data_IF_187878116752
#
_entry.id   IF_187878116752
#
_cell.length_a   1.000
_cell.length_b   1.000
_cell.length_c   1.000
_cell.angle_alpha   90.00
_cell.angle_beta   90.00
_cell.angle_gamma   90.00
#
_symmetry.space_group_name_H-M   'P 1'
#
loop_
_entity.id
_entity.type
_entity.pdbx_description
1 polymer ?
#
# COMPACT_ATOMS: atom_id res chain seq x y z
N UNK A 1 22.61 -24.42 0.86
CA UNK A 1 21.22 -24.82 -0.10
C UNK A 1 20.35 -23.34 -0.37
N UNK A 2 20.13 -23.12 -1.66
CA UNK A 2 19.36 -21.95 -2.00
C UNK A 2 17.86 -21.79 -1.39
N UNK A 3 17.24 -20.78 -0.80
CA UNK A 3 16.31 -20.47 -0.25
C UNK A 3 14.72 -20.91 -1.32
N UNK A 4 13.91 -21.12 -1.07
CA UNK A 4 12.72 -21.09 -1.79
C UNK A 4 12.19 -19.56 -2.26
N UNK A 5 11.49 -19.92 -3.00
CA UNK A 5 11.03 -18.32 -3.69
C UNK A 5 10.02 -17.78 -2.84
N UNK A 6 9.14 -18.40 -2.04
CA UNK A 6 8.77 -17.90 -1.05
C UNK A 6 9.35 -17.89 0.34
N UNK A 7 10.38 -18.24 1.13
CA UNK A 7 11.56 -17.94 1.80
C UNK A 7 12.03 -16.46 1.00
N UNK A 8 12.27 -16.88 0.64
CA UNK A 8 12.67 -15.16 -0.37
C UNK A 8 12.14 -13.88 -0.13
N UNK A 9 10.77 -14.82 -0.76
CA UNK A 9 9.83 -13.36 -0.60
C UNK A 9 9.93 -12.89 0.89
N UNK A 10 9.61 -13.80 1.96
CA UNK A 10 9.60 -13.40 3.65
C UNK A 10 10.98 -12.98 3.92
N UNK A 11 11.53 -12.87 3.80
CA UNK A 11 12.78 -12.61 4.07
C UNK A 11 13.33 -11.08 3.25
N UNK A 12 12.45 -10.95 1.96
CA UNK A 12 12.36 -9.57 1.62
C UNK A 12 11.27 -8.38 2.51
N UNK A 13 10.74 -8.91 2.59
CA UNK A 13 9.47 -8.60 3.58
C UNK A 13 9.93 -8.04 5.22
N UNK A 14 10.43 -9.10 5.70
CA UNK A 14 11.28 -8.92 6.90
C UNK A 14 12.30 -7.74 7.17
N UNK A 15 13.17 -7.96 5.88
CA UNK A 15 14.24 -6.66 5.74
C UNK A 15 13.08 -5.18 5.65
N UNK A 16 12.43 -5.36 4.80
CA UNK A 16 11.35 -4.55 4.20
C UNK A 16 11.33 -3.81 5.86
N UNK A 17 10.30 -4.17 6.38
CA UNK A 17 10.17 -3.87 8.41
C UNK A 17 11.23 -3.54 8.70
N UNK A 18 12.86 -3.97 8.86
CA UNK A 18 13.82 -3.83 9.82
C UNK A 18 14.19 -2.26 9.17
N UNK A 19 14.47 -2.07 7.83
CA UNK A 19 14.55 -0.59 7.46
C UNK A 19 13.63 0.00 7.40
N UNK A 20 11.78 0.13 7.26
CA UNK A 20 11.37 1.32 7.86
C UNK A 20 11.97 1.16 9.30
N UNK A 21 11.30 0.41 9.99
CA UNK A 21 11.60 1.02 11.55
C UNK A 21 13.17 2.02 12.08
N UNK A 22 14.29 1.32 11.31
CA UNK A 22 15.38 2.06 11.14
C UNK A 22 15.30 3.70 10.30
N UNK A 23 15.07 3.41 9.36
CA UNK A 23 13.94 5.24 8.63
C UNK A 23 13.53 5.92 9.97
N UNK A 24 12.38 5.14 10.39
CA UNK A 24 11.53 6.13 10.93
C UNK A 24 12.31 6.55 12.47
N UNK A 25 12.96 5.98 12.86
CA UNK A 25 13.77 6.12 14.16
C UNK A 25 15.10 7.31 13.61
N UNK A 26 15.32 6.80 12.51
CA UNK A 26 15.98 8.13 12.87
C UNK A 26 15.85 9.81 11.68
N UNK A 27 14.68 9.73 11.71
CA UNK A 27 13.69 10.54 11.30
C UNK A 27 12.89 11.38 12.75
N UNK A 28 12.54 10.35 13.47
CA UNK A 28 11.67 10.69 15.08
C UNK A 28 12.91 11.18 15.87
N UNK A 29 14.06 10.30 16.26
CA UNK A 29 14.43 10.19 17.16
C UNK A 29 15.51 12.00 17.52
N UNK A 30 15.98 12.45 16.74
CA UNK A 30 16.34 13.75 16.22
C UNK A 30 15.12 14.81 16.61
N UNK A 31 14.45 15.17 16.37
CA UNK A 31 13.45 15.82 17.21
C UNK A 31 12.04 14.82 17.42
N UNK A 32 11.52 14.30 18.71
CA UNK A 32 10.68 13.06 19.02
C UNK A 32 9.39 13.83 18.75
N UNK A 33 8.35 13.83 18.01
CA UNK A 33 6.95 14.24 17.82
C UNK A 33 7.00 16.11 17.78
N UNK A 34 8.41 16.59 17.34
CA UNK A 34 8.09 18.21 17.32
C UNK A 34 7.21 18.77 16.29
N UNK A 35 7.00 17.61 15.50
CA UNK A 35 5.28 17.85 14.29
C UNK A 35 4.58 16.50 14.25
N UNK A 36 3.72 16.24 14.30
CA UNK A 36 2.72 15.00 14.64
C UNK A 36 2.38 14.85 13.47
N UNK A 37 2.04 15.34 11.86
CA UNK A 37 2.63 15.07 10.98
C UNK A 37 2.82 14.57 10.18
N UNK A 38 4.53 14.87 10.22
CA UNK A 38 5.35 14.42 10.05
C UNK A 38 5.65 12.64 10.58
N UNK A 39 5.89 12.67 12.25
CA UNK A 39 5.71 11.66 12.53
C UNK A 39 4.18 10.68 11.85
N UNK A 40 3.15 11.16 11.74
CA UNK A 40 2.31 10.34 11.43
C UNK A 40 2.60 9.51 9.70
N UNK A 41 3.22 10.65 8.88
CA UNK A 41 3.65 10.02 7.44
C UNK A 41 4.65 9.07 7.52
N UNK A 42 5.78 9.61 8.61
CA UNK A 42 6.82 8.56 9.13
C UNK A 42 6.27 7.26 9.44
N UNK A 43 5.50 7.10 10.18
CA UNK A 43 5.05 6.02 10.55
C UNK A 43 4.18 5.03 9.88
N UNK A 44 3.53 5.69 8.68
CA UNK A 44 2.82 4.71 7.58
C UNK A 44 3.93 3.70 6.60
N UNK A 45 5.03 4.28 6.97
CA UNK A 45 6.48 3.43 6.21
C UNK A 45 6.58 2.07 6.74
N UNK A 46 6.67 2.24 8.40
CA UNK A 46 6.39 0.65 8.88
C UNK A 46 5.07 -0.14 9.07
N UNK A 47 4.18 0.92 9.12
CA UNK A 47 2.81 0.30 8.90
C UNK A 47 2.37 -0.34 7.65
N UNK A 48 2.63 -0.03 6.35
CA UNK A 48 3.02 -0.67 5.39
C UNK A 48 3.69 -1.69 5.15
N UNK A 49 4.73 -1.86 5.81
CA UNK A 49 6.23 -2.49 6.00
C UNK A 49 5.14 -4.01 6.76
N UNK A 50 4.86 -3.46 7.57
CA UNK A 50 4.41 -4.81 8.88
C UNK A 50 2.96 -5.18 7.63
N UNK A 51 1.96 -4.67 7.03
CA UNK A 51 0.79 -5.12 6.16
C UNK A 51 2.08 -6.23 5.03
N UNK A 52 3.14 -5.59 4.59
CA UNK A 52 3.61 -6.71 3.17
C UNK A 52 4.15 -7.97 4.19
N UNK A 53 4.99 -7.62 5.18
CA UNK A 53 5.27 -9.11 6.07
C UNK A 53 4.02 -9.97 6.47
N UNK A 54 2.95 -9.72 6.81
CA UNK A 54 1.75 -10.49 7.18
C UNK A 54 1.09 -10.87 5.86
N UNK A 55 1.12 -10.57 4.61
CA UNK A 55 1.17 -10.46 3.13
C UNK A 55 2.07 -11.69 2.79
N UNK A 56 3.02 -11.39 3.20
CA UNK A 56 4.40 -12.22 2.51
C UNK A 56 4.38 -13.95 3.56
N UNK A 57 3.79 -13.61 4.78
CA UNK A 57 4.11 -14.80 6.07
C UNK A 57 2.20 -15.30 5.62
N UNK A 58 1.42 -14.99 5.18
CA UNK A 58 -0.19 -15.37 5.10
C UNK A 58 0.16 -16.25 3.62
N UNK A 59 0.98 -15.96 2.94
CA UNK A 59 1.03 -16.04 1.07
C UNK A 59 -0.32 -15.30 0.68
N UNK A 60 -0.23 -14.22 0.88
CA UNK A 60 -1.34 -13.50 -0.03
C UNK A 60 -0.62 -12.09 -0.60
N UNK A 61 -0.23 -12.94 -1.64
CA UNK A 61 0.62 -11.90 -2.89
C UNK A 61 0.20 -10.47 -2.92
N UNK A 62 -1.16 -10.35 -2.97
CA UNK A 62 -1.93 -9.18 -3.45
C UNK A 62 -1.91 -8.59 -2.18
N UNK A 63 -1.58 -8.80 -0.91
CA UNK A 63 -1.51 -7.57 0.03
C UNK A 63 0.03 -7.01 -0.05
N UNK A 64 0.78 -8.31 -0.32
CA UNK A 64 2.42 -7.71 -0.46
C UNK A 64 2.65 -6.59 -1.82
N UNK A 65 1.80 -6.97 -3.05
CA UNK A 65 1.60 -5.82 -3.76
C UNK A 65 0.71 -4.52 -3.37
N UNK A 66 -0.04 -4.57 -2.72
CA UNK A 66 -0.35 -3.33 -2.08
C UNK A 66 0.19 -2.36 -1.17
N UNK A 67 0.93 -3.13 -0.47
CA UNK A 67 1.93 -2.61 0.64
C UNK A 67 3.11 -1.75 0.05
N UNK A 68 3.61 -2.43 -1.23
CA UNK A 68 4.79 -2.41 -1.86
C UNK A 68 4.59 -1.12 -2.72
N UNK A 69 2.98 -0.72 -3.42
CA UNK A 69 2.61 0.25 -4.11
C UNK A 69 1.98 1.70 -3.52
N UNK A 70 1.67 1.02 -2.14
CA UNK A 70 1.59 2.62 -0.80
C UNK A 70 3.13 2.88 -0.46
N UNK A 71 3.88 2.06 -0.13
CA UNK A 71 5.28 1.71 -0.09
C UNK A 71 5.62 3.20 -0.68
N UNK A 72 5.77 2.99 -2.15
CA UNK A 72 6.07 3.70 -3.71
C UNK A 72 4.88 4.85 -3.58
N UNK A 73 4.00 4.54 -3.35
CA UNK A 73 3.31 5.97 -3.16
C UNK A 73 4.28 7.22 -2.59
N UNK A 74 4.10 6.52 -1.27
CA UNK A 74 4.79 7.76 -0.02
C UNK A 74 5.90 7.98 -0.22
N UNK A 75 6.83 7.25 -0.80
CA UNK A 75 8.53 7.38 -1.19
C UNK A 75 7.61 8.83 -2.57
N UNK A 76 7.20 8.70 -3.62
CA UNK A 76 7.14 9.77 -4.67
C UNK A 76 6.28 10.77 -3.73
N UNK A 77 5.60 10.50 -3.11
CA UNK A 77 4.81 11.97 -2.46
C UNK A 77 6.19 12.82 -1.57
N UNK A 78 7.03 11.69 -0.77
CA UNK A 78 7.73 12.32 -0.09
C UNK A 78 9.26 12.50 -0.73
N UNK A 79 8.83 12.61 -1.95
CA UNK A 79 10.51 12.88 -2.60
C UNK A 79 11.49 14.11 -2.87
N UNK A 80 9.95 15.54 -2.28
CA UNK A 80 10.41 16.60 -1.99
C UNK A 80 11.59 16.55 -0.66
N UNK A 81 10.99 16.18 0.49
CA UNK A 81 11.66 16.02 1.43
C UNK A 81 12.70 14.76 2.16
N UNK A 82 11.63 13.64 2.56
CA UNK A 82 12.16 12.36 3.43
C UNK A 82 12.22 10.96 2.33
N UNK A 83 11.28 11.37 0.98
CA UNK A 83 10.89 9.68 0.23
C UNK A 83 12.54 8.96 0.59
N UNK A 84 13.71 9.93 0.20
CA UNK A 84 14.89 8.98 0.02
C UNK A 84 15.12 8.03 1.13
N UNK A 85 14.67 8.28 2.41
CA UNK A 85 14.51 7.26 3.33
C UNK A 85 13.22 6.25 3.14
N UNK A 86 12.46 6.58 2.27
CA UNK A 86 11.24 4.89 2.42
C UNK A 86 11.92 4.50 0.98
N UNK A 87 12.79 4.84 0.17
CA UNK A 87 12.77 4.39 -0.44
C UNK A 87 13.54 2.76 -0.69
N UNK A 88 13.80 2.44 0.17
CA UNK A 88 14.48 1.26 0.28
C UNK A 88 13.55 0.10 0.71
N UNK A 89 12.87 0.60 1.84
CA UNK A 89 11.43 -0.05 2.29
C UNK A 89 10.73 -0.31 0.52
N UNK A 90 10.03 0.41 -0.08
CA UNK A 90 9.50 0.49 -1.19
C UNK A 90 10.52 -0.93 -1.86
N UNK A 91 11.74 -0.61 -2.37
CA UNK A 91 12.21 -1.55 -2.87
C UNK A 91 12.16 -3.05 -2.96
N UNK A 92 12.06 -2.89 -1.01
CA UNK A 92 12.77 -4.33 -0.77
C UNK A 92 10.78 -5.13 -0.83
N UNK A 93 9.70 -4.20 -0.56
CA UNK A 93 8.50 -4.57 -0.58
C UNK A 93 8.11 -5.00 -2.22
N UNK A 94 8.76 -4.09 -2.95
CA UNK A 94 8.81 -4.79 -4.63
C UNK A 94 9.25 -6.02 -4.68
N UNK A 95 10.57 -6.39 -4.51
CA UNK A 95 10.71 -7.55 -4.43
C UNK A 95 10.70 -8.95 -3.80
N UNK A 96 10.14 -8.27 -2.86
CA UNK A 96 9.01 -9.41 -2.30
C UNK A 96 7.98 -9.59 -2.80
N UNK A 97 7.31 -8.73 -3.29
CA UNK A 97 5.95 -8.91 -4.01
C UNK A 97 6.46 -9.88 -5.52
N UNK A 98 7.26 -9.35 -5.87
CA UNK A 98 7.66 -10.24 -7.53
C UNK A 98 7.89 -11.34 -6.99
N UNK A 99 9.06 -11.53 -6.35
CA UNK A 99 9.48 -13.37 -5.87
C UNK A 99 8.28 -13.92 -5.32
N UNK A 100 7.18 -13.27 -4.51
CA UNK A 100 6.16 -14.04 -4.22
C UNK A 100 5.10 -14.59 -5.00
N UNK A 101 4.81 -14.01 -6.02
CA UNK A 101 4.63 -13.91 -7.32
C UNK A 101 4.97 -15.25 -8.07
N UNK A 102 6.15 -15.58 -8.14
CA UNK A 102 7.02 -16.22 -8.32
C UNK A 102 6.75 -17.71 -8.22
N UNK A 103 6.37 -17.64 -7.18
CA UNK A 103 6.43 -18.71 -6.24
C UNK A 103 4.39 -19.50 -6.27
N UNK A 104 3.93 -19.13 -7.40
CA UNK A 104 2.83 -19.74 -8.26
C UNK A 104 1.28 -19.46 -7.52
N UNK A 105 0.65 -19.73 -7.81
CA UNK A 105 -1.00 -19.79 -7.22
C UNK A 105 -0.79 -20.53 -6.54
N UNK A 106 -1.55 -21.05 -5.02
CA UNK A 106 -2.16 -21.85 -4.18
C UNK A 106 -2.54 -22.90 -4.85
N UNK A 107 -2.48 -24.02 -4.29
CA UNK A 107 -3.21 -25.25 -4.64
C UNK A 107 -4.77 -24.38 -4.86
N UNK A 108 -5.63 -25.46 -5.41
CA UNK A 108 -7.10 -25.34 -5.59
C UNK A 108 -7.68 -23.70 -6.05
N UNK A 109 -6.70 -23.36 -6.09
CA UNK A 109 -7.21 -21.51 -6.71
C UNK A 109 -7.14 -21.56 -7.91
N UNK A 110 -6.59 -22.22 -8.55
CA UNK A 110 -6.44 -22.30 -10.18
C UNK A 110 -7.81 -22.90 -10.23
N UNK A 111 -7.85 -24.31 -10.35
CA UNK A 111 -8.94 -25.56 -10.28
C UNK A 111 -10.38 -24.25 -10.02
N UNK A 112 -10.51 -23.46 -9.07
CA UNK A 112 -11.72 -23.01 -8.68
C UNK A 112 -12.20 -21.87 -9.62
N UNK A 113 -11.41 -21.38 -9.63
CA UNK A 113 -10.68 -19.73 -11.06
C UNK A 113 -11.30 -20.48 -12.21
N UNK A 114 -11.36 -22.15 -12.98
CA UNK A 114 -11.28 -22.40 -13.83
C UNK A 114 -12.79 -22.78 -13.68
N UNK A 115 -13.22 -23.32 -12.95
CA UNK A 115 -14.30 -24.28 -12.84
C UNK A 115 -15.72 -23.29 -12.87
N UNK A 116 -15.89 -21.86 -12.08
CA UNK A 116 -16.37 -20.74 -12.04
C UNK A 116 -15.67 -19.52 -12.94
N UNK A 117 -15.64 -19.25 -13.81
CA UNK A 117 -15.23 -18.50 -14.79
C UNK A 117 -15.78 -17.45 -15.09
N UNK A 118 -15.73 -16.09 -14.24
CA UNK A 118 -16.39 -15.05 -14.35
C UNK A 118 -16.44 -14.30 -15.86
N UNK A 119 -18.02 -13.80 -16.64
CA UNK A 119 -17.86 -13.76 -17.81
C UNK A 119 -17.63 -12.44 -17.79
N UNK A 120 -16.81 -11.70 -19.01
CA UNK A 120 -15.67 -10.67 -19.91
C UNK A 120 -16.82 -9.58 -19.31
N UNK A 121 -18.34 -9.21 -19.28
CA UNK A 121 -18.99 -8.68 -18.90
C UNK A 121 -19.01 -7.97 -17.29
N UNK A 122 -18.93 -8.69 -16.43
CA UNK A 122 -18.97 -9.13 -14.93
C UNK A 122 -17.63 -8.42 -14.53
N UNK A 123 -16.31 -9.12 -15.30
CA UNK A 123 -15.04 -8.66 -15.22
C UNK A 123 -14.79 -7.47 -15.41
N UNK A 124 -15.55 -6.87 -16.45
CA UNK A 124 -15.22 -5.22 -16.89
C UNK A 124 -15.97 -4.12 -15.81
N UNK A 125 -16.76 -4.45 -15.39
CA UNK A 125 -17.97 -4.08 -14.61
C UNK A 125 -17.04 -3.66 -12.90
N UNK A 126 -16.44 -4.95 -12.74
CA UNK A 126 -15.54 -5.17 -11.52
C UNK A 126 -14.54 -3.87 -11.36
N UNK A 127 -14.43 -4.31 -12.72
CA UNK A 127 -13.05 -3.27 -12.84
C UNK A 127 -13.07 -1.46 -13.05
N UNK A 128 -14.19 -1.48 -13.67
CA UNK A 128 -14.67 0.24 -13.71
C UNK A 128 -15.27 0.45 -12.42
N UNK A 129 -15.95 -0.54 -11.62
CA UNK A 129 -16.49 -0.09 -10.49
C UNK A 129 -15.01 0.36 -9.33
N UNK A 130 -13.95 -0.83 -9.37
CA UNK A 130 -12.57 -0.17 -8.57
C UNK A 130 -11.96 0.68 -8.96
N UNK A 131 -11.76 1.39 -10.68
CA UNK A 131 -10.99 2.43 -11.33
C UNK A 131 -11.82 3.64 -10.47
N UNK A 132 -12.94 3.56 -10.77
CA UNK A 132 -13.77 4.45 -10.07
C UNK A 132 -13.53 4.84 -9.13
N UNK A 133 -13.78 3.91 -8.10
CA UNK A 133 -13.28 3.96 -6.38
C UNK A 133 -12.16 4.61 -6.14
N UNK A 134 -11.05 3.66 -7.36
CA UNK A 134 -9.71 4.87 -6.85
C UNK A 134 -9.73 6.11 -7.36
N UNK A 135 -10.38 6.23 -8.57
CA UNK A 135 -10.61 8.09 -8.84
C UNK A 135 -11.34 8.85 -7.86
N UNK A 136 -12.05 8.41 -7.21
CA UNK A 136 -13.20 8.85 -6.58
C UNK A 136 -12.06 9.30 -4.86
N UNK A 137 -11.59 8.10 -4.61
CA UNK A 137 -10.69 8.21 -3.47
C UNK A 137 -9.61 8.90 -3.57
N UNK A 138 -8.60 9.04 -4.39
CA UNK A 138 -7.91 10.26 -5.23
C UNK A 138 -8.45 11.53 -5.00
N UNK A 139 -9.73 11.81 -5.04
CA UNK A 139 -10.10 13.00 -5.31
C UNK A 139 -10.16 13.62 -4.38
N UNK A 140 -10.91 12.39 -2.43
CA UNK A 140 -11.16 12.46 -1.84
C UNK A 140 -10.12 12.99 -0.62
N UNK A 141 -8.94 12.30 -1.15
CA UNK A 141 -7.28 12.30 -0.35
C UNK A 141 -6.86 14.02 -0.95
N UNK A 142 -6.83 14.09 -2.07
CA UNK A 142 -6.91 15.73 -2.70
C UNK A 142 -7.78 16.73 -1.83
N UNK A 143 -8.74 16.79 -1.51
CA UNK A 143 -9.64 17.83 -0.88
C UNK A 143 -9.48 17.47 0.45
N UNK A 144 -9.43 16.79 0.96
CA UNK A 144 -8.95 16.39 2.74
C UNK A 144 -7.66 17.17 2.62
N UNK A 145 -6.77 16.19 1.98
CA UNK A 145 -4.82 16.92 2.88
C UNK A 145 -4.25 18.24 2.20
N UNK A 146 -5.30 18.43 0.79
CA UNK A 146 -4.52 19.71 -0.09
C UNK A 146 -5.34 20.91 0.14
N UNK A 147 -6.87 21.07 -0.20
CA UNK A 147 -7.86 21.86 0.00
C UNK A 147 -8.16 22.50 0.94
N UNK A 148 -8.15 21.46 2.09
CA UNK A 148 -9.32 21.71 3.51
C UNK A 148 -7.89 22.37 4.33
N UNK A 149 -7.15 21.44 4.36
CA UNK A 149 -5.49 21.95 5.04
C UNK A 149 -5.64 20.96 6.08
N UNK A 150 -4.95 19.84 6.56
CA UNK A 150 -5.71 18.83 7.44
C UNK A 150 -5.30 19.88 8.71
N UNK A 151 -3.84 20.76 8.91
CA UNK A 151 -3.85 20.88 10.31
C UNK A 151 -3.61 22.17 10.44
N UNK A 152 -4.06 23.42 10.06
CA UNK A 152 -4.41 24.61 9.23
C UNK A 152 -2.94 25.28 9.95
N UNK A 153 -3.06 26.57 10.31
CA UNK A 153 -1.60 27.23 10.26
C UNK A 153 -0.93 27.07 11.63
N UNK A 154 -0.85 25.99 12.54
CA UNK A 154 -0.42 25.64 13.78
C UNK A 154 0.30 24.56 13.02
N UNK A 155 0.42 23.65 12.32
CA UNK A 155 0.78 22.56 11.76
C UNK A 155 2.80 22.31 12.96
N UNK A 156 3.52 23.23 12.69
CA UNK A 156 4.30 23.73 12.92
C UNK A 156 5.10 24.14 14.53
N UNK A 157 4.12 24.32 15.25
CA UNK A 157 4.27 24.82 16.63
C UNK A 157 4.31 23.64 17.65
N UNK A 158 3.06 23.02 18.33
CA UNK A 158 2.96 22.34 18.89
C UNK A 158 1.95 21.09 18.92
N UNK A 159 1.96 19.80 19.13
CA UNK A 159 0.79 18.92 19.46
C UNK A 159 -0.55 19.15 19.76
N UNK A 160 -0.29 20.39 21.29
CA UNK A 160 -1.58 20.67 21.29
C UNK A 160 -2.05 21.83 20.34
N UNK A 161 -1.44 22.64 19.74
CA UNK A 161 -2.10 23.67 18.94
C UNK A 161 -2.69 23.16 18.00
N UNK A 162 -1.83 21.74 17.33
CA UNK A 162 -1.86 21.19 16.20
C UNK A 162 -3.62 20.02 16.33
N UNK A 163 -3.67 19.40 17.44
CA UNK A 163 -4.89 18.91 17.48
C UNK A 163 -6.42 19.73 17.48
N UNK A 164 -6.08 21.25 18.11
CA UNK A 164 -7.01 22.15 18.75
C UNK A 164 -7.27 22.53 17.66
N UNK A 165 -6.98 22.57 16.36
CA UNK A 165 -6.86 23.53 15.01
C UNK A 165 -6.63 22.18 13.51
N UNK A 166 -7.06 21.22 14.30
CA UNK A 166 -6.71 20.14 13.10
C UNK A 166 -8.26 19.71 12.73
N UNK A 167 -8.65 19.95 11.12
CA UNK A 167 -9.68 19.80 10.51
C UNK A 167 -9.45 18.29 10.31
N UNK A 168 -10.24 17.74 11.64
CA UNK A 168 -10.73 16.72 11.14
C UNK A 168 -11.76 15.88 10.64
N UNK A 169 -12.46 16.52 10.03
CA UNK A 169 -13.13 16.38 9.12
C UNK A 169 -12.52 15.64 7.68
N UNK A 170 -11.24 16.90 7.56
CA UNK A 170 -10.27 16.51 6.53
C UNK A 170 -9.62 15.61 6.74
N UNK A 171 -9.22 14.87 7.79
CA UNK A 171 -8.21 14.11 8.41
C UNK A 171 -9.26 12.51 7.82
N UNK A 172 -10.60 12.70 8.16
CA UNK A 172 -11.81 11.86 8.35
C UNK A 172 -11.93 11.11 6.54
N UNK A 173 -12.04 12.78 5.52
CA UNK A 173 -12.04 12.49 4.23
C UNK A 173 -10.72 11.92 3.46
N UNK A 174 -9.42 12.20 4.30
CA UNK A 174 -8.52 11.79 3.32
C UNK A 174 -8.00 10.44 4.47
N UNK A 175 -8.34 9.78 5.10
CA UNK A 175 -8.50 8.71 5.68
C UNK A 175 -9.33 7.70 4.82
N UNK A 176 -10.50 7.94 3.84
CA UNK A 176 -11.68 7.67 3.49
C UNK A 176 -11.52 7.66 2.12
N UNK A 177 -10.49 8.18 1.53
CA UNK A 177 -9.75 8.58 0.56
C UNK A 177 -9.44 7.26 0.29
N UNK A 178 -8.44 7.26 1.42
CA UNK A 178 -7.16 6.20 0.93
C UNK A 178 -7.86 5.19 1.04
N UNK A 179 -8.68 4.88 1.72
CA UNK A 179 -8.90 3.26 2.23
C UNK A 179 -10.16 3.19 0.63
N UNK A 180 -10.56 3.84 0.10
CA UNK A 180 -11.43 3.89 -1.25
C UNK A 180 -10.48 3.70 -2.39
N UNK A 181 -9.14 4.29 -2.49
CA UNK A 181 -8.02 4.10 -3.18
C UNK A 181 -7.66 2.25 -3.16
N UNK A 182 -7.60 1.73 -1.65
CA UNK A 182 -6.88 0.59 -1.42
C UNK A 182 -8.13 -0.11 -2.07
N UNK A 183 -9.14 -0.39 -1.75
CA UNK A 183 -10.28 -1.10 -2.35
C UNK A 183 -10.49 -1.17 -3.44
N UNK A 184 -10.52 -0.03 -4.21
CA UNK A 184 -10.58 -0.10 -5.64
C UNK A 184 -9.67 -0.26 -6.69
N UNK A 185 -8.58 -0.16 -6.29
CA UNK A 185 -7.06 -1.21 -6.39
C UNK A 185 -6.68 -2.40 -6.18
N UNK A 186 -7.65 -2.97 -5.08
CA UNK A 186 -7.42 -4.34 -5.12
C UNK A 186 -8.50 -5.24 -6.06
N UNK A 187 -9.76 -4.41 -6.28
CA UNK A 187 -10.93 -4.96 -6.89
C UNK A 187 -10.23 -4.98 -8.91
N UNK A 188 -9.69 -3.84 -9.04
CA UNK A 188 -8.73 -4.03 -10.76
C UNK A 188 -8.13 -5.19 -10.20
N UNK A 189 -7.30 -5.01 -9.79
CA UNK A 189 -6.12 -6.14 -9.33
C UNK A 189 -6.84 -7.68 -9.48
N UNK A 190 -7.55 -7.69 -8.86
CA UNK A 190 -8.54 -8.91 -8.83
C UNK A 190 -9.10 -9.45 -10.56
N UNK A 191 -9.25 -8.83 -11.17
CA UNK A 191 -9.38 -8.67 -12.36
C UNK A 191 -8.47 -9.09 -13.79
N UNK A 192 -7.43 -8.17 -12.76
CA UNK A 192 -6.13 -8.31 -14.10
C UNK A 192 -5.73 -10.16 -13.54
N UNK A 193 -5.71 -10.39 -12.30
CA UNK A 193 -4.78 -11.35 -12.44
C UNK A 193 -6.12 -12.32 -12.72
N UNK A 194 -7.15 -12.90 -12.31
CA UNK A 194 -8.27 -13.83 -13.22
C UNK A 194 -7.93 -14.06 -14.87
N UNK A 195 -8.29 -13.03 -15.01
CA UNK A 195 -7.89 -12.63 -16.85
C UNK A 195 -6.71 -12.72 -17.16
N UNK A 196 -5.34 -13.03 -16.23
CA UNK A 196 -4.13 -13.52 -16.50
C UNK A 196 -4.14 -15.21 -16.42
N UNK A 197 -4.44 -15.59 -15.88
CA UNK A 197 -4.99 -17.35 -15.30
C UNK A 197 -5.70 -17.96 -16.46
N UNK A 198 -6.84 -16.56 -16.93
CA UNK A 198 -7.62 -17.89 -17.74
C UNK A 198 -7.09 -17.40 -19.76
N UNK A 199 -6.07 -16.46 -19.68
CA UNK A 199 -5.25 -16.35 -20.70
C UNK A 199 -4.19 -17.12 -20.86
N UNK A 200 -3.79 -17.90 -20.04
CA UNK A 200 -2.70 -18.96 -19.85
C UNK A 200 -3.07 -19.92 -19.97
N UNK A 201 -4.19 -20.38 -19.32
CA UNK A 201 -5.22 -21.71 -19.73
C UNK A 201 -5.67 -22.08 -21.34
N UNK A 202 -5.70 -21.24 -21.93
CA UNK A 202 -6.46 -21.07 -23.35
C UNK A 202 -5.47 -21.49 -24.46
N UNK A 203 -4.10 -20.56 -23.71
CA UNK A 203 -2.74 -20.82 -24.40
C UNK A 203 -1.55 -22.41 -24.42
N UNK A 204 -2.61 -23.10 -23.51
CA UNK A 204 -1.56 -23.79 -23.50
C UNK A 204 -2.81 -25.17 -23.30
#
# INVERSE_FOLDING_TARGET
>A
MVPSTRETSRLLAALALVVALLASAALLLPTPLADVFFAGIVLLNPLFATAGVAGAWTNRTAAIWLAALLSLGLTLVGLLSVGLFFAPTAVLLLGSAVVGRAAGPREGVRERILADAPSVRARLLRALAGGGSVFVGAGLVYVGAFRQELFGSCAQETLACAIETTNWPAVGLTLLGFAAVGVGGWLVWKQVYVSRVLRQARAG
#
